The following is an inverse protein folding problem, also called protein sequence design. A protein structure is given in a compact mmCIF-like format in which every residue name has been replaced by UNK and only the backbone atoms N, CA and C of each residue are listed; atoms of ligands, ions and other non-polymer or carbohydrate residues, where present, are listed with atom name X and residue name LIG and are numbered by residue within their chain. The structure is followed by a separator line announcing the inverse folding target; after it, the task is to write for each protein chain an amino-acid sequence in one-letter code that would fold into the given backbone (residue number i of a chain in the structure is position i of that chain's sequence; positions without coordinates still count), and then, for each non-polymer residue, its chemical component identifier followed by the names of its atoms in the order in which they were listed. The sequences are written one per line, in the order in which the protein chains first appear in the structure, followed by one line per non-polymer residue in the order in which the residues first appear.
data_IF_674896824622
#
_entry.id   IF_674896824622
#
_cell.length_a   1.000
_cell.length_b   1.000
_cell.length_c   1.000
_cell.angle_alpha   90.00
_cell.angle_beta   90.00
_cell.angle_gamma   90.00
#
_symmetry.space_group_name_H-M   'P 1'
#
loop_
_entity.id
_entity.type
_entity.pdbx_description
1 polymer ?
#
# COMPACT_ATOMS: atom_id res chain seq x y z
N UNK A 1 10.97 -19.62 -7.48
CA UNK A 1 10.10 -21.42 -7.65
C UNK A 1 9.05 -20.88 -7.14
N UNK A 2 8.58 -19.91 -6.22
CA UNK A 2 7.31 -20.07 -6.14
C UNK A 2 6.47 -19.51 -7.26
N UNK A 3 6.54 -18.37 -8.09
CA UNK A 3 6.13 -17.99 -9.09
C UNK A 3 6.53 -18.67 -10.41
N UNK A 4 7.45 -19.83 -10.67
CA UNK A 4 7.54 -20.83 -11.52
C UNK A 4 6.73 -21.69 -11.35
N UNK A 5 6.21 -22.24 -10.17
CA UNK A 5 5.15 -22.61 -9.41
C UNK A 5 3.41 -22.50 -9.73
N UNK A 6 3.81 -20.97 -9.90
CA UNK A 6 1.78 -20.50 -10.15
C UNK A 6 1.31 -19.91 -8.77
N UNK A 7 2.38 -20.38 -7.57
CA UNK A 7 1.50 -19.98 -6.24
C UNK A 7 1.94 -18.76 -5.86
N UNK A 8 2.74 -18.12 -6.46
CA UNK A 8 3.16 -16.18 -6.10
C UNK A 8 1.95 -15.32 -6.61
N UNK A 9 1.79 -15.78 -7.55
CA UNK A 9 0.19 -15.04 -8.25
C UNK A 9 -1.41 -15.81 -8.49
N UNK A 10 -1.13 -16.50 -7.51
CA UNK A 10 -2.56 -17.17 -7.73
C UNK A 10 -3.59 -16.39 -7.22
N UNK A 11 -3.54 -15.37 -6.59
CA UNK A 11 -4.67 -14.89 -6.17
C UNK A 11 -4.94 -13.47 -7.37
N UNK A 12 -4.16 -13.28 -8.36
CA UNK A 12 -3.92 -12.33 -8.78
C UNK A 12 -5.05 -13.10 -10.20
N UNK A 13 -5.91 -11.96 -11.09
CA UNK A 13 -6.88 -11.95 -12.20
C UNK A 13 -5.59 -12.72 -12.98
N UNK A 14 -6.02 -14.07 -13.53
CA UNK A 14 -5.33 -14.23 -15.38
C UNK A 14 -4.70 -13.02 -15.95
N UNK A 15 -5.62 -11.99 -16.70
CA UNK A 15 -5.15 -11.17 -16.95
C UNK A 15 -3.48 -10.42 -16.70
N UNK A 16 -3.54 -10.40 -15.62
CA UNK A 16 -2.43 -10.36 -15.18
C UNK A 16 -1.32 -11.29 -14.54
N UNK A 17 -1.13 -12.68 -15.26
CA UNK A 17 0.01 -13.16 -14.94
C UNK A 17 -0.61 -14.51 -13.86
N UNK A 18 -1.84 -14.58 -13.27
CA UNK A 18 -2.13 -15.02 -11.60
C UNK A 18 -3.34 -15.90 -12.09
N UNK A 19 -4.18 -16.77 -11.39
CA UNK A 19 -4.81 -18.17 -11.66
C UNK A 19 -6.36 -17.44 -10.66
N UNK A 20 -6.80 -16.37 -11.07
CA UNK A 20 -8.44 -16.07 -10.32
C UNK A 20 -8.61 -16.96 -8.96
N UNK A 21 -7.56 -16.90 -7.90
CA UNK A 21 -7.25 -17.81 -6.95
C UNK A 21 -8.41 -16.77 -5.90
N UNK A 22 -9.36 -17.23 -5.40
CA UNK A 22 -10.18 -16.34 -3.85
C UNK A 22 -9.56 -15.83 -3.05
N UNK A 23 -9.98 -15.20 -2.08
CA UNK A 23 -9.30 -14.99 -1.21
C UNK A 23 -9.34 -16.26 0.19
N UNK A 24 -10.26 -17.01 0.20
CA UNK A 24 -11.02 -18.12 0.41
C UNK A 24 -9.63 -19.34 0.48
N UNK A 25 -9.42 -19.62 -0.85
CA UNK A 25 -8.38 -19.95 -1.38
C UNK A 25 -7.21 -19.76 -0.53
N UNK A 26 -6.77 -18.61 -0.55
CA UNK A 26 -5.51 -17.60 -0.40
C UNK A 26 -5.60 -17.98 1.76
N UNK A 27 -6.99 -17.49 2.30
CA UNK A 27 -7.26 -18.26 3.57
C UNK A 27 -6.49 -19.41 4.01
N UNK A 28 -7.13 -20.56 3.29
CA UNK A 28 -7.34 -21.67 3.47
C UNK A 28 -5.50 -22.57 3.21
N UNK A 29 -4.94 -21.80 2.57
CA UNK A 29 -3.51 -22.23 1.86
C UNK A 29 -2.14 -21.98 3.14
N UNK A 30 -2.73 -20.41 3.40
CA UNK A 30 -2.33 -19.42 4.54
C UNK A 30 -2.30 -20.02 6.06
N UNK A 31 -3.55 -20.30 6.47
CA UNK A 31 -3.63 -21.28 7.78
C UNK A 31 -3.14 -22.49 7.71
N UNK A 32 -2.86 -23.16 6.68
CA UNK A 32 -2.17 -24.80 6.81
C UNK A 32 -0.89 -24.13 6.81
N UNK A 33 -0.31 -23.46 6.25
CA UNK A 33 1.13 -23.82 6.43
C UNK A 33 1.32 -22.93 7.47
N UNK A 34 0.75 -21.74 8.11
CA UNK A 34 1.23 -21.26 9.28
C UNK A 34 0.73 -22.80 10.20
N UNK A 35 0.00 -23.52 10.75
CA UNK A 35 0.19 -24.86 11.33
C UNK A 35 1.27 -25.50 10.68
N UNK A 36 2.03 -25.56 9.69
CA UNK A 36 3.26 -26.35 9.83
C UNK A 36 4.36 -25.35 10.22
N UNK A 37 4.13 -24.22 11.24
CA UNK A 37 5.06 -23.40 11.76
C UNK A 37 5.89 -22.32 10.29
N UNK A 38 5.10 -22.49 9.59
CA UNK A 38 5.52 -20.85 8.37
C UNK A 38 5.51 -19.77 8.94
N UNK A 39 4.09 -19.92 9.75
CA UNK A 39 3.03 -18.31 9.78
C UNK A 39 4.20 -17.29 10.14
N UNK A 40 4.97 -16.97 10.60
CA UNK A 40 6.07 -15.80 11.56
C UNK A 40 7.06 -15.91 10.28
N UNK A 41 7.48 -16.69 9.35
CA UNK A 41 7.90 -16.34 8.22
C UNK A 41 8.22 -15.77 7.49
N UNK A 42 9.18 -14.85 7.24
CA UNK A 42 9.04 -13.80 6.06
C UNK A 42 8.27 -14.20 4.59
N UNK A 43 8.29 -15.33 4.24
CA UNK A 43 7.39 -15.94 3.09
C UNK A 43 6.32 -15.96 3.40
N UNK A 44 5.47 -15.43 4.81
CA UNK A 44 3.93 -15.56 4.87
C UNK A 44 3.94 -14.47 5.13
N UNK A 45 4.86 -13.21 5.70
CA UNK A 45 4.58 -12.21 6.00
C UNK A 45 3.97 -11.07 5.20
N UNK A 46 4.83 -10.79 3.93
CA UNK A 46 4.83 -9.68 3.41
C UNK A 46 3.99 -9.98 1.93
N UNK A 47 3.10 -9.42 1.52
CA UNK A 47 2.05 -9.30 0.13
C UNK A 47 2.88 -10.23 -1.07
N UNK A 48 4.04 -9.76 -1.26
CA UNK A 48 4.71 -10.54 -2.20
C UNK A 48 4.91 -12.02 -2.44
N UNK A 49 4.79 -12.63 -0.62
CA UNK A 49 5.39 -14.09 -0.51
C UNK A 49 4.97 -15.23 -1.00
N UNK A 50 4.96 -16.37 -1.05
CA UNK A 50 4.19 -17.42 -1.34
C UNK A 50 2.91 -17.41 -1.04
N UNK A 51 2.07 -17.69 -1.87
CA UNK A 51 0.47 -17.25 -2.00
C UNK A 51 0.36 -16.02 -1.90
N UNK A 52 0.89 -14.76 -2.88
CA UNK A 52 1.26 -13.56 -2.89
C UNK A 52 -0.51 -12.87 -2.83
N UNK A 53 -1.00 -11.82 -1.81
CA UNK A 53 -2.15 -11.17 -2.28
C UNK A 53 -2.06 -10.06 -3.07
N UNK A 54 -0.51 -9.35 -3.53
CA UNK A 54 -0.80 -7.95 -4.03
C UNK A 54 -1.90 -7.16 -4.46
N UNK A 55 -1.64 -6.27 -3.32
CA UNK A 55 -3.15 -5.53 -3.15
C UNK A 55 -2.43 -4.26 -3.64
N UNK A 56 -1.47 -3.87 -4.09
CA UNK A 56 -1.26 -2.45 -4.63
C UNK A 56 -1.53 -2.92 -6.47
N UNK A 57 -1.49 -4.19 -6.63
CA UNK A 57 -1.85 -4.51 -8.00
C UNK A 57 -3.58 -4.41 -8.00
N UNK A 58 -4.25 -5.04 -7.03
CA UNK A 58 -5.84 -5.15 -7.11
C UNK A 58 -5.58 -3.73 -7.15
N UNK A 59 -5.31 -2.57 -6.12
CA UNK A 59 -5.51 -1.40 -5.84
C UNK A 59 -5.32 -0.59 -7.52
N UNK A 60 -4.93 -0.85 -8.19
CA UNK A 60 -4.01 -0.60 -9.38
C UNK A 60 -5.27 -0.91 -10.44
N UNK A 61 -5.38 -1.82 -10.28
CA UNK A 61 -6.53 -2.66 -11.80
C UNK A 61 -8.10 -1.80 -11.20
N UNK A 62 -8.04 -1.57 -10.02
CA UNK A 62 -9.52 -1.34 -9.59
C UNK A 62 -9.72 0.29 -9.94
N UNK A 63 -8.80 0.93 -9.58
CA UNK A 63 -8.47 2.30 -9.26
C UNK A 63 -7.71 3.57 -9.84
N UNK A 64 -6.55 2.81 -10.55
CA UNK A 64 -5.49 3.24 -11.50
C UNK A 64 -5.87 4.05 -13.21
N UNK A 65 -5.69 4.60 -13.37
CA UNK A 65 -5.94 5.57 -15.08
C UNK A 65 -5.54 4.35 -15.86
N UNK A 66 -5.39 4.46 -17.19
CA UNK A 66 -4.65 3.37 -17.90
C UNK A 66 -2.92 3.70 -18.01
N UNK A 67 -2.66 5.35 -17.82
CA UNK A 67 -1.42 6.01 -17.61
C UNK A 67 -0.93 5.14 -16.84
N UNK A 68 -1.00 4.91 -15.71
CA UNK A 68 -0.75 4.23 -14.42
C UNK A 68 -0.94 3.37 -14.53
N UNK A 69 -1.63 2.53 -14.67
CA UNK A 69 -1.58 0.99 -15.21
C UNK A 69 -0.28 0.52 -16.10
N UNK A 70 0.08 1.25 -17.08
CA UNK A 70 0.65 0.66 -18.28
C UNK A 70 1.87 1.33 -17.39
N UNK A 71 2.03 2.59 -16.75
CA UNK A 71 3.54 2.93 -15.95
C UNK A 71 4.05 1.76 -14.85
N UNK A 72 2.87 1.37 -13.75
CA UNK A 72 3.24 0.60 -12.47
C UNK A 72 3.18 -0.88 -13.01
N UNK A 73 2.03 -1.21 -13.57
CA UNK A 73 1.56 -3.15 -13.82
C UNK A 73 2.92 -3.83 -13.80
N UNK A 74 3.12 -4.01 -14.71
CA UNK A 74 4.59 -4.67 -14.75
C UNK A 74 5.69 -4.47 -14.08
N UNK A 75 5.81 -3.31 -13.67
CA UNK A 75 7.52 -2.90 -12.19
C UNK A 75 6.63 -3.63 -11.14
N UNK A 76 5.23 -3.63 -11.08
CA UNK A 76 5.20 -4.04 -9.04
C UNK A 76 4.61 -5.78 -9.89
N UNK A 77 4.33 -6.33 -10.95
CA UNK A 77 4.25 -7.78 -10.83
C UNK A 77 5.97 -8.34 -10.72
N UNK A 78 7.15 -7.60 -11.26
CA UNK A 78 8.47 -7.82 -11.40
C UNK A 78 9.26 -7.52 -10.61
N UNK A 79 9.01 -6.63 -9.39
CA UNK A 79 9.80 -5.86 -8.36
C UNK A 79 10.16 -5.19 -9.11
N UNK A 80 10.09 -4.40 -10.00
CA UNK A 80 11.12 -3.54 -10.55
C UNK A 80 10.47 -2.46 -10.02
N UNK A 81 9.68 -1.84 -9.83
CA UNK A 81 8.75 -0.74 -9.04
C UNK A 81 8.15 -1.47 -7.27
N UNK A 82 8.51 -0.36 -6.27
CA UNK A 82 8.17 -0.55 -5.76
C UNK A 82 7.10 0.27 -4.80
N UNK A 83 6.13 0.19 -4.11
CA UNK A 83 4.85 1.39 -3.91
C UNK A 83 4.63 0.99 -2.28
N UNK A 84 4.89 2.30 -1.41
CA UNK A 84 5.23 2.24 0.14
C UNK A 84 3.34 2.83 0.37
N UNK A 85 2.74 2.93 1.43
CA UNK A 85 1.81 2.78 1.78
C UNK A 85 1.18 3.72 2.83
N UNK A 86 1.56 5.06 2.74
CA UNK A 86 0.94 6.06 3.78
C UNK A 86 0.06 6.22 4.00
N UNK A 87 -0.43 5.55 4.56
CA UNK A 87 -1.68 5.76 5.56
C UNK A 87 -1.83 6.11 7.08
N UNK A 88 -1.14 5.58 7.95
CA UNK A 88 -1.03 5.78 9.55
C UNK A 88 -0.44 7.05 9.76
N UNK A 89 -0.62 7.68 10.74
CA UNK A 89 0.16 8.73 11.39
C UNK A 89 0.93 8.82 12.45
N UNK A 90 1.46 9.58 13.48
CA UNK A 90 2.06 9.38 14.73
C UNK A 90 0.67 9.28 15.02
N UNK A 91 -0.22 10.11 15.44
CA UNK A 91 -1.14 10.00 16.27
C UNK A 91 -2.10 9.62 15.93
N UNK A 92 -2.41 9.08 14.75
CA UNK A 92 -4.15 8.71 14.15
C UNK A 92 -3.53 7.22 13.46
N UNK A 93 -3.71 5.87 14.06
CA UNK A 93 -3.42 4.30 13.59
C UNK A 93 -4.69 4.00 13.42
N UNK A 94 -5.39 3.42 14.29
CA UNK A 94 -7.11 2.71 13.51
C UNK A 94 -7.64 4.04 13.18
N UNK A 95 -8.25 4.50 13.50
CA UNK A 95 -8.91 5.65 13.01
C UNK A 95 -8.20 6.86 12.00
N UNK A 96 -8.38 6.11 10.09
CA UNK A 96 -7.95 6.95 9.45
C UNK A 96 -8.53 8.55 9.36
N UNK A 97 -9.61 8.49 9.82
CA UNK A 97 -10.26 9.76 9.40
C UNK A 97 -9.94 11.01 10.28
N UNK A 98 -9.37 10.91 11.15
CA UNK A 98 -8.72 12.07 11.92
C UNK A 98 -7.01 12.21 11.65
N UNK A 99 -6.93 11.86 10.15
CA UNK A 99 -5.45 11.96 9.31
C UNK A 99 -5.58 13.82 9.40
N UNK A 100 -3.92 14.23 9.67
CA UNK A 100 -3.90 15.48 9.96
C UNK A 100 -2.95 15.71 8.57
N UNK A 101 -2.34 14.87 7.68
CA UNK A 101 -1.77 15.09 6.58
C UNK A 101 -2.33 15.54 5.34
N UNK A 102 -2.42 16.80 5.05
CA UNK A 102 -3.09 17.89 4.30
C UNK A 102 -2.38 17.85 2.88
N UNK A 103 -3.34 18.17 1.43
CA UNK A 103 -3.28 18.51 0.22
C UNK A 103 -3.99 19.61 -0.16
N UNK A 104 -3.19 20.59 -0.58
CA UNK A 104 -4.23 21.85 -0.72
C UNK A 104 -3.65 22.11 -2.57
N UNK A 105 -4.74 22.20 -3.25
CA UNK A 105 -4.47 22.38 -4.54
C UNK A 105 -4.16 24.15 -4.99
N UNK A 106 -3.24 23.64 -5.54
CA UNK A 106 -2.28 25.13 -6.44
C UNK A 106 -2.38 25.02 -7.82
N UNK A 107 -3.34 25.81 -8.60
CA UNK A 107 -3.73 25.44 -10.24
C UNK A 107 -3.81 24.31 -10.46
N UNK A 108 -3.04 23.00 -11.09
CA UNK A 108 -2.64 22.04 -11.69
C UNK A 108 -2.46 21.08 -10.92
N UNK A 109 -1.61 21.71 -9.79
CA UNK A 109 -0.93 20.70 -8.67
C UNK A 109 -1.27 20.93 -7.55
N UNK A 110 -1.04 20.18 -6.22
CA UNK A 110 -1.32 19.67 -5.04
C UNK A 110 0.13 19.73 -4.51
N UNK A 111 0.03 20.41 -2.98
CA UNK A 111 0.88 20.79 -2.25
C UNK A 111 0.57 19.87 -0.79
N UNK A 112 1.20 18.82 -0.93
CA UNK A 112 1.05 18.03 0.49
C UNK A 112 2.32 18.25 1.40
N UNK A 113 1.47 18.01 2.72
CA UNK A 113 2.42 18.82 3.95
C UNK A 113 1.18 17.74 4.96
N UNK A 114 2.81 17.40 5.92
CA UNK A 114 2.38 16.10 7.02
C UNK A 114 3.29 15.27 7.13
N UNK A 115 2.65 14.01 7.87
CA UNK A 115 3.55 12.76 8.54
C UNK A 115 2.83 11.88 8.22
N UNK A 116 3.72 10.62 7.82
CA UNK A 116 3.31 9.25 7.58
C UNK A 116 4.01 7.94 8.63
N UNK A 117 3.97 7.03 9.56
CA UNK A 117 4.57 6.10 10.03
C UNK A 117 4.47 4.59 9.59
N UNK A 118 4.85 3.95 10.08
CA UNK A 118 5.07 2.22 9.02
C UNK A 118 5.17 2.38 8.08
N UNK A 119 5.33 3.08 7.09
CA UNK A 119 5.62 3.18 5.64
C UNK A 119 6.34 1.61 5.45
N UNK A 120 6.10 0.96 4.74
CA UNK A 120 6.84 -0.40 4.87
C UNK A 120 7.14 -0.39 3.07
N UNK A 121 8.74 -0.99 2.89
CA UNK A 121 9.49 -1.11 1.93
C UNK A 121 9.90 0.17 1.48
N UNK A 122 10.45 1.53 2.44
CA UNK A 122 11.06 2.63 1.60
C UNK A 122 12.38 2.60 1.60
N UNK A 123 13.20 1.16 1.98
CA UNK A 123 14.33 1.19 1.49
C UNK A 123 14.38 1.41 0.19
N UNK A 124 13.28 0.74 -0.83
CA UNK A 124 13.46 0.60 -2.17
C UNK A 124 12.54 1.04 -2.88
N UNK A 125 11.43 2.29 -1.88
CA UNK A 125 10.18 2.11 -2.82
C UNK A 125 10.89 3.05 -3.54
N UNK A 126 10.14 3.37 -4.65
CA UNK A 126 10.41 4.08 -5.82
C UNK A 126 9.03 5.21 -5.30
N UNK A 127 7.96 4.89 -5.35
CA UNK A 127 6.96 5.37 -4.83
C UNK A 127 6.15 5.62 -3.59
N UNK A 128 5.17 6.15 -2.94
CA UNK A 128 4.22 5.95 -1.84
C UNK A 128 3.31 6.64 -2.51
N UNK A 129 2.25 5.47 -1.82
CA UNK A 129 0.78 6.14 -1.57
C UNK A 129 0.79 6.72 -0.52
N UNK A 130 0.88 8.44 -0.61
CA UNK A 130 0.48 9.19 0.37
C UNK A 130 -1.46 9.29 0.35
N UNK A 131 -1.96 9.05 1.47
CA UNK A 131 -3.51 9.70 1.87
C UNK A 131 -3.26 11.41 2.66
N UNK A 132 -3.83 11.92 1.91
CA UNK A 132 -3.64 13.26 2.75
C UNK A 132 -5.22 13.71 2.66
N UNK A 133 -5.82 14.50 3.48
CA UNK A 133 -6.98 15.29 3.79
C UNK A 133 -6.81 16.65 2.13
N UNK A 134 -7.91 16.42 1.32
CA UNK A 134 -8.13 17.28 0.71
C UNK A 134 -9.03 18.30 1.22
N UNK A 135 -10.10 17.88 1.52
CA UNK A 135 -11.91 18.53 1.83
C UNK A 135 -11.99 18.23 3.30
N UNK A 136 -13.18 18.43 3.93
CA UNK A 136 -14.08 18.02 4.75
C UNK A 136 -13.03 18.77 6.57
N UNK A 137 -13.51 17.85 7.22
CA UNK A 137 -12.88 18.05 8.48
C UNK A 137 -12.49 16.64 9.38
N UNK A 138 -11.72 16.81 10.29
CA UNK A 138 -10.67 15.56 11.21
C UNK A 138 -11.98 14.67 11.67
N UNK A 139 -12.49 13.32 11.38
CA UNK A 139 -13.52 12.23 11.75
C UNK A 139 -14.32 12.19 10.43
N UNK A 140 -14.29 13.29 9.38
CA UNK A 140 -14.77 12.57 8.39
C UNK A 140 -14.36 11.81 7.20
N UNK A 141 -15.25 10.84 6.98
CA UNK A 141 -14.37 9.69 6.30
C UNK A 141 -13.96 9.98 4.72
N UNK A 142 -15.04 10.94 3.92
CA UNK A 142 -14.94 11.91 2.68
C UNK A 142 -13.73 12.99 2.62
N UNK A 143 -12.91 12.88 1.96
CA UNK A 143 -12.55 14.36 1.26
C UNK A 143 -10.75 13.63 2.00
N UNK A 144 -10.74 12.95 1.85
CA UNK A 144 -9.50 12.07 2.15
C UNK A 144 -8.92 11.52 0.52
N UNK A 145 -8.14 11.75 -0.18
CA UNK A 145 -7.52 11.74 -1.24
C UNK A 145 -6.16 10.80 -1.65
N UNK A 146 -5.51 9.69 -2.33
CA UNK A 146 -4.91 9.08 -2.62
C UNK A 146 -4.13 10.00 -3.47
N UNK A 147 -2.12 9.99 -3.44
CA UNK A 147 -1.68 10.14 -3.79
C UNK A 147 -0.20 9.25 -4.19
N UNK A 148 0.01 8.93 -5.94
CA UNK A 148 0.97 8.06 -5.89
C UNK A 148 2.34 9.18 -6.14
N UNK A 149 2.86 8.95 -4.41
CA UNK A 149 3.99 10.30 -4.82
C UNK A 149 5.26 9.75 -5.18
N UNK A 150 6.01 10.16 -6.01
CA UNK A 150 7.53 9.70 -6.33
C UNK A 150 8.53 10.22 -4.96
N UNK A 151 9.29 8.83 -4.50
CA UNK A 151 10.05 9.14 -3.41
C UNK A 151 10.95 9.72 -3.29
N UNK A 152 11.58 10.58 -4.78
CA UNK A 152 12.95 11.71 -4.81
C UNK A 152 12.04 12.97 -5.40
N UNK A 153 10.79 13.10 -4.85
CA UNK A 153 9.79 14.73 -5.06
C UNK A 153 10.30 15.10 -3.75
N UNK A 154 10.98 16.98 -4.31
CA UNK A 154 11.49 17.76 -3.31
C UNK A 154 10.49 17.77 -2.29
N UNK A 155 11.10 17.86 -0.72
CA UNK A 155 10.06 17.72 0.24
C UNK A 155 9.30 16.29 1.21
N UNK A 156 9.88 15.71 0.01
CA UNK A 156 9.54 14.17 0.86
C UNK A 156 10.85 13.46 1.21
N UNK A 157 10.78 13.05 2.35
CA UNK A 157 11.95 12.61 3.07
C UNK A 157 11.48 11.43 4.20
N UNK A 158 12.36 10.34 4.24
CA UNK A 158 12.44 9.58 5.33
C UNK A 158 13.85 9.47 6.32
N UNK A 159 12.45 9.81 7.42
CA UNK A 159 13.95 10.64 8.50
C UNK A 159 13.91 9.08 9.51
N UNK A 160 13.21 8.19 9.41
CA UNK A 160 13.49 6.88 10.45
C UNK A 160 13.18 5.58 9.94
N UNK A 161 14.08 5.09 10.24
CA UNK A 161 13.32 3.46 9.75
C UNK A 161 13.13 2.74 11.04
N UNK A 162 11.76 2.06 12.03
CA UNK A 162 11.64 1.48 13.26
C UNK A 162 12.00 0.18 12.84
N UNK A 163 12.59 0.11 14.54
CA UNK A 163 12.74 -1.08 15.31
C UNK A 163 11.17 -1.86 15.85
N UNK A 164 10.96 -2.79 15.07
CA UNK A 164 10.16 -3.35 15.26
C UNK A 164 9.81 -5.04 15.65
N UNK A 165 9.56 -5.41 16.65
CA UNK A 165 9.38 -6.61 17.34
C UNK A 165 10.86 -7.25 17.47
N UNK A 166 11.52 -5.91 18.58
CA UNK A 166 13.48 -6.24 17.95
C UNK A 166 13.64 -6.93 17.27
N UNK A 167 13.45 -5.88 15.92
CA UNK A 167 13.73 -6.82 14.66
C UNK A 167 14.39 -5.27 13.83
N UNK A 168 15.29 -5.12 12.65
CA UNK A 168 14.99 -4.20 12.05
C UNK A 168 14.33 -4.59 10.76
N UNK A 169 13.27 -2.88 10.56
CA UNK A 169 12.11 -3.75 9.66
C UNK A 169 12.78 -2.31 8.40
N UNK A 170 11.98 -2.76 7.35
CA UNK A 170 11.55 -1.94 5.90
C UNK A 170 10.84 -0.47 6.96
N UNK A 171 10.17 -0.72 7.80
CA UNK A 171 8.80 0.42 8.18
C UNK A 171 9.31 1.91 8.63
N UNK A 172 9.51 2.55 7.65
CA UNK A 172 9.43 4.13 7.90
C UNK A 172 8.70 5.03 8.66
N UNK A 173 9.25 6.02 8.88
CA UNK A 173 8.92 7.64 9.67
C UNK A 173 9.40 8.46 8.36
N UNK A 174 8.04 8.66 7.56
CA UNK A 174 8.22 10.07 6.72
C UNK A 174 7.55 11.01 6.99
N UNK A 175 8.12 12.10 6.63
CA UNK A 175 8.13 13.53 6.51
C UNK A 175 7.58 13.89 4.61
N UNK A 176 6.62 14.71 4.80
CA UNK A 176 5.64 15.70 3.64
C UNK A 176 6.29 17.13 3.97
N UNK A 177 7.18 17.82 3.52
CA UNK A 177 7.29 19.22 3.43
C UNK A 177 7.41 19.77 2.31
N UNK A 178 5.96 20.63 1.70
CA UNK A 178 5.86 21.12 0.69
C UNK A 178 6.09 20.55 -0.54
N UNK A 179 5.34 19.27 -0.10
CA UNK A 179 5.62 17.88 -1.61
C UNK A 179 5.00 18.49 -2.73
N UNK A 180 5.03 18.93 -3.54
CA UNK A 180 4.19 19.21 -4.97
C UNK A 180 4.07 18.58 -5.87
N UNK A 181 3.10 18.00 -6.01
CA UNK A 181 2.64 16.32 -7.27
C UNK A 181 1.82 17.71 -8.63
N UNK A 182 1.67 16.80 -9.37
CA UNK A 182 0.68 17.05 -10.30
C UNK A 182 -0.91 16.63 -10.59
N UNK A 183 -1.72 16.62 -10.75
CA UNK A 183 -3.06 16.35 -10.25
C UNK A 183 -3.21 15.24 -10.86
N UNK A 184 -2.41 14.21 -11.94
CA UNK A 184 -1.86 12.98 -12.80
C UNK A 184 -2.05 12.04 -11.55
N UNK A 185 -1.21 12.51 -10.34
CA UNK A 185 -0.81 11.46 -9.56
C UNK A 185 -1.59 11.24 -8.39
N UNK A 186 -3.21 11.79 -8.51
CA UNK A 186 -4.17 11.32 -7.88
C UNK A 186 -4.66 9.87 -8.70
N UNK A 187 -4.70 9.07 -7.07
CA UNK A 187 -4.76 7.96 -7.46
C UNK A 187 -6.75 6.84 -6.96
N UNK A 188 -7.31 7.13 -7.87
CA UNK A 188 -8.48 6.97 -7.88
C UNK A 188 -9.39 8.40 -8.19
N UNK A 189 -10.47 8.60 -7.28
CA UNK A 189 -11.13 9.84 -7.39
C UNK A 189 -10.72 11.08 -6.02
N UNK A 190 -10.74 11.94 -6.18
CA UNK A 190 -10.38 12.98 -5.33
C UNK A 190 -11.26 12.82 -4.36
N UNK A 191 -11.04 13.24 -2.50
CA UNK A 191 -11.83 12.71 -1.37
C UNK A 191 -12.55 11.52 -1.56
N UNK A 192 -11.73 10.75 -2.26
CA UNK A 192 -12.15 9.03 -2.36
C UNK A 192 -11.37 8.15 -1.98
N UNK A 193 -10.45 8.73 -1.43
CA UNK A 193 -8.98 7.87 -1.21
C UNK A 193 -9.05 6.80 0.21
N UNK A 194 -9.73 6.91 0.70
CA UNK A 194 -10.14 5.81 2.25
C UNK A 194 -11.16 4.24 1.58
N UNK A 195 -11.53 4.37 0.03
CA UNK A 195 -11.76 3.15 -0.41
C UNK A 195 -11.12 2.30 -1.09
N UNK A 196 -9.81 3.73 -1.72
CA UNK A 196 -8.41 2.85 -1.98
C UNK A 196 -7.81 1.94 -1.43
N UNK A 197 -7.67 2.73 0.17
CA UNK A 197 -7.13 1.87 1.35
C UNK A 197 -7.85 0.74 1.71
N UNK A 198 -9.15 0.96 1.36
CA UNK A 198 -9.66 -0.34 2.09
C UNK A 198 -9.70 -1.76 1.17
N UNK A 199 -9.10 -1.23 -0.01
CA UNK A 199 -9.28 -2.65 -0.93
C UNK A 199 -7.53 -3.04 -0.32
N UNK A 200 -6.96 -2.63 0.30
CA UNK A 200 -5.22 -3.20 0.61
C UNK A 200 -5.68 -3.41 2.17
N UNK A 201 -5.95 -2.97 3.11
CA UNK A 201 -5.97 -3.17 4.10
C UNK A 201 -7.10 -4.34 4.34
N UNK A 202 -8.37 -4.71 3.51
CA UNK A 202 -8.88 -5.43 3.38
C UNK A 202 -8.42 -7.37 2.94
N UNK A 203 -7.60 -7.60 2.11
CA UNK A 203 -6.74 -8.21 1.61
C UNK A 203 -5.86 -8.58 2.53
N UNK A 204 -4.76 -7.28 3.42
CA UNK A 204 -4.09 -7.86 4.42
C UNK A 204 -4.90 -8.30 6.04
N UNK A 205 -6.20 -7.87 5.73
CA UNK A 205 -6.46 -8.47 7.69
C UNK A 205 -6.66 -10.07 7.13
N UNK A 206 -7.19 -10.53 5.85
CA UNK A 206 -7.60 -12.12 5.51
C UNK A 206 -6.46 -12.93 5.70
N UNK A 207 -5.56 -12.03 5.10
CA UNK A 207 -4.10 -12.97 5.09
C UNK A 207 -3.38 -12.72 6.38
N UNK A 208 -3.37 -11.50 7.27
CA UNK A 208 -3.09 -11.66 8.64
C UNK A 208 -3.82 -12.27 9.71
N UNK A 209 -4.83 -12.74 9.53
CA UNK A 209 -6.13 -13.41 10.16
C UNK A 209 -5.77 -15.34 10.04
N UNK A 210 -5.77 -15.89 8.84
CA UNK A 210 -5.02 -16.72 8.22
C UNK A 210 -4.08 -17.36 9.02
N UNK A 211 -2.87 -16.49 8.71
CA UNK A 211 -1.70 -17.18 9.27
C UNK A 211 -1.52 -16.87 10.84
N UNK A 212 -2.57 -16.49 11.47
CA UNK A 212 -2.47 -16.09 13.09
C UNK A 212 -3.78 -17.58 13.57
N UNK A 213 -3.97 -17.85 12.81
CA UNK A 213 -5.38 -19.05 13.31
C UNK A 213 -4.69 -20.34 13.29
N UNK A 214 -3.57 -20.33 11.71
CA UNK A 214 -3.11 -21.75 11.72
C UNK A 214 -1.35 -21.99 12.77
#
# INVERSE_FOLDING_TARGET
RADAAGWLRYGLPKEVGGQDGTNLDMAVIREHLAHKGLGLHNDLQNEASVVGNFPFVHMMLEYGTQEQKDLFLEGMLTGGKRIGFGLTEPDHGSDATWMETSAVRRGDDWIINGGKRFNSGMHSATHDVVFARTSGKPGDARGITAFIVPTDTPGFSVDYHWWTFNMPTDHAEVSLRDVRVPNSVIFGAEGEGLAVAQTFVHENRIRQAASGVG
#
